data_IF_243931810177
#
_entry.id   IF_243931810177
#
_cell.length_a   1.000
_cell.length_b   1.000
_cell.length_c   1.000
_cell.angle_alpha   90.00
_cell.angle_beta   90.00
_cell.angle_gamma   90.00
#
_symmetry.space_group_name_H-M   'P 1'
#
loop_
_entity.id
_entity.type
_entity.pdbx_description
1 polymer ?
#
# COMPACT_ATOMS: atom_id res chain seq x y z
N UNK A 1 -73.58 26.02 -48.59
CA UNK A 1 -72.11 26.76 -48.05
C UNK A 1 -71.87 26.04 -46.90
N UNK A 2 -70.67 24.87 -47.17
CA UNK A 2 -70.51 24.00 -45.97
C UNK A 2 -68.95 24.68 -45.77
N UNK A 3 -68.44 24.89 -44.25
CA UNK A 3 -67.56 25.51 -43.97
C UNK A 3 -67.09 24.37 -43.40
N UNK A 4 -65.78 23.51 -43.73
CA UNK A 4 -65.42 22.70 -43.15
C UNK A 4 -63.65 23.48 -42.36
N UNK A 5 -64.09 23.53 -41.46
CA UNK A 5 -63.05 23.54 -40.38
C UNK A 5 -61.97 22.39 -40.32
N UNK A 6 -60.85 22.44 -40.21
CA UNK A 6 -59.19 22.03 -40.76
C UNK A 6 -58.86 22.42 -39.36
N UNK A 7 -58.89 21.04 -38.37
CA UNK A 7 -57.86 21.41 -37.16
C UNK A 7 -56.43 20.62 -37.15
N UNK A 8 -55.09 21.67 -36.66
CA UNK A 8 -54.02 21.21 -36.87
C UNK A 8 -53.76 19.80 -35.94
N UNK A 9 -52.95 18.53 -36.34
CA UNK A 9 -52.47 17.45 -36.02
C UNK A 9 -51.10 18.09 -34.94
N UNK A 10 -51.29 18.58 -33.84
CA UNK A 10 -49.67 18.37 -33.07
C UNK A 10 -49.06 17.24 -32.86
N UNK A 11 -47.76 17.21 -33.58
CA UNK A 11 -47.09 15.71 -33.21
C UNK A 11 -46.23 16.12 -31.91
N UNK A 12 -46.95 15.63 -30.46
CA UNK A 12 -46.19 15.30 -29.50
C UNK A 12 -44.79 14.12 -29.83
N UNK A 13 -43.63 14.81 -30.25
CA UNK A 13 -42.10 14.17 -29.68
C UNK A 13 -41.72 14.14 -28.54
N UNK A 14 -42.45 12.86 -28.12
CA UNK A 14 -41.99 11.95 -26.80
C UNK A 14 -40.44 11.78 -26.97
N UNK A 15 -39.49 12.85 -26.67
CA UNK A 15 -38.31 12.47 -26.33
C UNK A 15 -37.44 11.30 -25.39
N UNK A 16 -37.50 10.20 -25.27
CA UNK A 16 -37.06 9.17 -24.64
C UNK A 16 -35.49 9.50 -24.18
N UNK A 17 -35.38 10.11 -23.12
CA UNK A 17 -33.84 10.22 -22.37
C UNK A 17 -33.43 8.46 -22.09
N UNK A 18 -32.46 8.15 -22.89
CA UNK A 18 -32.03 6.92 -21.97
C UNK A 18 -30.82 7.75 -21.53
N UNK A 19 -31.63 7.25 -19.74
CA UNK A 19 -30.35 7.20 -18.51
C UNK A 19 -29.74 5.69 -19.29
N UNK A 20 -28.50 6.66 -19.49
CA UNK A 20 -27.16 5.55 -19.61
C UNK A 20 -26.70 4.89 -18.20
N UNK A 21 -27.43 3.93 -17.61
CA UNK A 21 -27.09 3.05 -16.46
C UNK A 21 -25.56 2.58 -17.07
N UNK A 22 -24.49 3.41 -16.48
CA UNK A 22 -23.19 3.22 -16.34
C UNK A 22 -23.16 1.44 -15.70
N UNK A 23 -22.93 0.54 -15.43
CA UNK A 23 -23.15 -0.85 -15.20
C UNK A 23 -21.60 -0.34 -14.68
N UNK A 24 -21.22 -0.40 -13.60
CA UNK A 24 -20.17 -0.37 -12.66
C UNK A 24 -19.86 -1.87 -12.26
N UNK A 25 -18.23 -1.76 -13.11
CA UNK A 25 -17.98 -2.99 -13.20
C UNK A 25 -17.67 -3.99 -11.81
N UNK A 26 -17.43 -5.02 -11.53
CA UNK A 26 -17.29 -5.60 -10.53
C UNK A 26 -15.63 -4.86 -9.86
N UNK A 27 -14.85 -4.96 -8.96
CA UNK A 27 -13.48 -4.72 -8.72
C UNK A 27 -12.32 -5.97 -9.19
N UNK A 28 -11.79 -5.46 -9.48
CA UNK A 28 -10.86 -5.84 -10.23
C UNK A 28 -10.06 -7.04 -9.60
N UNK A 29 -9.62 -8.23 -10.00
CA UNK A 29 -8.89 -9.10 -9.15
C UNK A 29 -7.09 -8.71 -8.91
N UNK A 30 -6.09 -9.20 -8.22
CA UNK A 30 -4.82 -9.19 -8.76
C UNK A 30 -4.40 -10.20 -10.12
N UNK A 31 -5.17 -10.86 -10.46
CA UNK A 31 -4.99 -12.13 -11.54
C UNK A 31 -5.49 -10.79 -12.78
N UNK A 32 -6.44 -9.83 -12.27
CA UNK A 32 -6.76 -8.96 -13.59
C UNK A 32 -5.43 -7.96 -13.63
N UNK A 33 -4.86 -7.70 -12.96
CA UNK A 33 -3.60 -6.75 -13.00
C UNK A 33 -2.74 -7.57 -13.28
N UNK A 34 -2.13 -8.59 -12.98
CA UNK A 34 -1.14 -9.41 -13.66
C UNK A 34 -1.22 -10.03 -14.91
N UNK A 35 -2.36 -10.01 -15.89
CA UNK A 35 -2.66 -9.83 -17.48
C UNK A 35 -2.00 -8.95 -18.10
N UNK A 36 -1.52 -8.26 -17.88
CA UNK A 36 -0.81 -7.32 -18.48
C UNK A 36 0.92 -7.30 -18.99
N UNK A 37 1.15 -7.03 -19.64
CA UNK A 37 2.68 -7.32 -19.56
C UNK A 37 3.47 -6.33 -17.80
N UNK A 38 4.13 -7.24 -17.96
CA UNK A 38 5.14 -7.09 -16.89
C UNK A 38 6.69 -5.56 -17.02
N UNK A 39 6.19 -4.44 -16.37
CA UNK A 39 7.06 -3.52 -16.73
C UNK A 39 8.62 -4.34 -16.15
N UNK A 40 9.80 -3.50 -16.65
CA UNK A 40 11.10 -4.22 -16.26
C UNK A 40 11.25 -3.20 -15.26
N UNK A 41 12.24 -3.43 -14.61
CA UNK A 41 13.12 -2.32 -13.61
C UNK A 41 14.28 -2.01 -14.20
N UNK A 42 14.58 -0.84 -13.87
CA UNK A 42 15.90 -0.61 -14.49
C UNK A 42 17.36 -1.44 -13.78
N UNK A 43 17.20 -1.90 -12.41
CA UNK A 43 18.24 -2.79 -11.68
C UNK A 43 17.40 -3.43 -10.80
N UNK A 44 18.00 -4.64 -10.69
CA UNK A 44 17.67 -5.80 -9.31
C UNK A 44 18.65 -5.74 -8.48
N UNK A 45 18.68 -5.72 -7.21
CA UNK A 45 19.44 -5.66 -6.02
C UNK A 45 18.90 -6.90 -5.10
N UNK A 46 19.80 -7.98 -4.59
CA UNK A 46 20.18 -9.03 -3.84
C UNK A 46 20.36 -7.71 -2.74
N UNK A 47 19.69 -8.14 -1.58
CA UNK A 47 20.42 -7.20 0.07
C UNK A 47 20.50 -8.32 1.23
N UNK A 48 20.55 -9.52 1.02
CA UNK A 48 20.34 -11.12 1.20
C UNK A 48 21.02 -12.07 0.53
N UNK A 49 21.05 -13.32 1.03
CA UNK A 49 21.27 -14.40 0.78
C UNK A 49 19.99 -15.29 -0.34
N UNK A 50 18.55 -14.91 0.28
CA UNK A 50 17.31 -15.48 0.54
C UNK A 50 16.94 -15.30 -1.10
N UNK A 51 16.31 -16.07 -1.62
CA UNK A 51 15.77 -15.45 -3.30
C UNK A 51 14.86 -14.29 -3.05
N UNK A 52 13.94 -14.19 -1.73
CA UNK A 52 13.31 -12.77 -1.56
C UNK A 52 14.11 -11.84 -1.32
N UNK A 53 15.01 -11.75 -0.83
CA UNK A 53 15.66 -11.04 -0.44
C UNK A 53 16.32 -9.96 -1.44
N UNK A 54 15.50 -9.34 -1.85
CA UNK A 54 15.59 -8.71 -3.65
C UNK A 54 14.78 -7.23 -3.56
N UNK A 55 14.87 -6.57 -4.30
CA UNK A 55 14.15 -5.25 -4.06
C UNK A 55 14.78 -4.75 -5.88
N UNK A 56 13.93 -4.21 -6.67
CA UNK A 56 13.97 -3.38 -7.61
C UNK A 56 13.97 -2.30 -7.74
N UNK A 57 15.24 -1.67 -8.77
CA UNK A 57 14.70 0.12 -8.90
C UNK A 57 14.02 0.25 -9.95
N UNK A 58 13.27 1.36 -10.09
CA UNK A 58 12.86 2.08 -11.85
C UNK A 58 13.05 3.57 -11.54
N UNK A 59 14.39 3.87 -12.26
CA UNK A 59 14.92 5.11 -12.36
C UNK A 59 14.11 5.98 -13.46
N UNK A 60 13.32 7.33 -13.73
CA UNK A 60 13.46 7.48 -14.38
C UNK A 60 14.61 8.33 -15.25
N UNK A 61 14.51 8.61 -16.47
CA UNK A 61 15.49 9.09 -17.22
C UNK A 61 15.84 10.53 -16.92
N UNK A 62 15.99 11.23 -16.20
CA UNK A 62 16.23 12.61 -15.29
C UNK A 62 17.57 13.01 -14.99
N UNK A 63 18.18 14.34 -15.07
CA UNK A 63 19.34 14.34 -14.19
C UNK A 63 19.16 15.05 -12.82
N UNK A 64 20.76 15.19 -12.06
CA UNK A 64 20.36 16.13 -10.93
C UNK A 64 19.40 14.93 -9.90
N UNK A 65 19.33 15.28 -8.61
CA UNK A 65 18.53 14.23 -7.30
C UNK A 65 17.54 14.08 -7.76
N UNK A 66 17.03 12.68 -6.95
CA UNK A 66 16.10 11.70 -7.87
C UNK A 66 14.71 11.81 -6.61
N UNK A 67 14.07 12.11 -6.54
CA UNK A 67 13.12 12.04 -5.54
C UNK A 67 12.74 10.65 -4.78
N UNK A 68 12.78 9.87 -3.99
CA UNK A 68 12.52 8.51 -4.14
C UNK A 68 11.42 7.88 -3.05
N UNK A 69 10.52 7.06 -4.00
CA UNK A 69 9.85 6.44 -3.23
C UNK A 69 9.97 4.60 -2.99
N UNK A 70 9.39 4.15 -1.88
CA UNK A 70 9.86 3.26 -1.90
C UNK A 70 8.16 2.43 -1.68
N UNK A 71 8.17 1.21 -2.71
CA UNK A 71 6.97 0.40 -2.17
C UNK A 71 7.31 -1.11 -1.98
N UNK A 72 6.08 -1.53 -0.87
CA UNK A 72 6.13 -2.62 -0.33
C UNK A 72 4.92 -3.30 -0.49
N UNK A 73 5.00 -4.71 -1.48
CA UNK A 73 3.90 -5.26 -1.60
C UNK A 73 3.03 -6.05 -0.93
N UNK A 74 1.80 -6.20 -1.44
CA UNK A 74 0.89 -7.19 -0.17
C UNK A 74 1.05 -8.41 -0.40
N UNK A 75 -0.80 -9.22 -0.74
CA UNK A 75 -0.61 -10.75 -0.69
C UNK A 75 -0.27 -11.37 0.95
N UNK A 76 -1.27 -10.84 1.58
CA UNK A 76 -1.34 -11.40 2.78
C UNK A 76 -0.47 -11.81 3.20
N UNK A 77 0.99 -11.58 3.64
CA UNK A 77 2.35 -12.05 3.95
C UNK A 77 2.71 -13.35 3.39
N UNK A 78 1.74 -13.92 2.65
CA UNK A 78 1.81 -15.39 2.41
C UNK A 78 2.54 -15.63 0.99
N UNK A 79 3.71 -16.92 0.54
CA UNK A 79 4.31 -16.95 -0.14
C UNK A 79 3.30 -17.47 -1.63
N UNK A 80 2.59 -17.95 -1.26
CA UNK A 80 1.39 -18.42 -1.88
C UNK A 80 0.63 -17.24 -3.12
N UNK A 81 1.31 -15.93 -2.59
CA UNK A 81 0.68 -14.61 -3.38
C UNK A 81 1.44 -14.37 -4.05
N UNK A 82 1.70 -13.72 -5.28
CA UNK A 82 2.54 -12.68 -6.01
C UNK A 82 3.01 -11.75 -5.12
N UNK A 83 4.55 -11.44 -4.82
CA UNK A 83 5.45 -10.43 -4.73
C UNK A 83 5.47 -9.12 -4.96
N UNK A 84 6.69 -8.89 -5.45
CA UNK A 84 6.81 -7.41 -6.32
C UNK A 84 5.84 -6.97 -7.33
N UNK A 85 5.99 -8.13 -8.35
CA UNK A 85 5.20 -7.73 -9.31
C UNK A 85 3.60 -7.16 -8.99
N UNK A 86 2.91 -7.37 -8.18
CA UNK A 86 1.85 -6.43 -7.55
C UNK A 86 1.78 -4.52 -7.54
N UNK A 87 3.43 -4.25 -7.37
CA UNK A 87 3.44 -3.21 -7.16
C UNK A 87 4.62 -2.27 -8.97
N UNK A 88 4.44 -3.50 -9.44
CA UNK A 88 5.35 -2.95 -10.80
C UNK A 88 4.50 -1.89 -11.91
N UNK A 89 3.71 -2.07 -11.69
CA UNK A 89 2.37 -1.29 -12.72
C UNK A 89 2.36 0.29 -11.77
N UNK A 90 2.42 0.17 -10.57
CA UNK A 90 2.46 1.56 -9.77
C UNK A 90 3.69 1.78 -9.86
N UNK A 91 5.12 1.32 -9.57
CA UNK A 91 6.46 1.73 -9.67
C UNK A 91 6.69 2.55 -10.70
N UNK A 92 6.07 1.61 -12.37
CA UNK A 92 6.22 2.08 -13.66
C UNK A 92 6.16 3.26 -13.56
N UNK A 93 4.36 3.95 -13.23
CA UNK A 93 3.62 4.45 -13.03
C UNK A 93 4.22 6.24 -12.35
N UNK A 94 4.82 6.02 -11.41
CA UNK A 94 5.66 6.80 -10.68
C UNK A 94 6.65 7.45 -11.26
N UNK A 95 7.39 5.87 -11.83
CA UNK A 95 8.71 6.58 -12.60
C UNK A 95 8.47 7.07 -13.55
N UNK A 96 8.03 7.45 -14.68
CA UNK A 96 7.11 8.17 -15.97
C UNK A 96 6.77 9.42 -15.09
N UNK A 97 6.39 9.44 -14.05
CA UNK A 97 6.51 10.67 -13.20
C UNK A 97 7.20 11.99 -12.77
N UNK A 98 8.64 11.07 -12.70
CA UNK A 98 9.91 11.37 -12.28
C UNK A 98 10.71 10.59 -11.25
N UNK A 99 9.86 10.01 -10.30
CA UNK A 99 9.98 9.27 -9.15
C UNK A 99 11.47 8.08 -9.27
N UNK A 100 12.01 8.06 -8.50
CA UNK A 100 13.28 6.76 -8.43
C UNK A 100 12.03 6.08 -7.45
N UNK A 101 11.97 4.52 -8.12
CA UNK A 101 11.02 3.78 -7.11
C UNK A 101 11.71 2.57 -6.60
N UNK A 102 11.84 2.40 -5.06
CA UNK A 102 12.77 0.85 -4.74
C UNK A 102 11.31 -0.02 -4.68
N UNK A 103 10.97 -0.90 -4.98
CA UNK A 103 10.00 -1.43 -5.02
C UNK A 103 11.00 -2.92 -4.47
N UNK A 104 10.42 -2.99 -3.07
CA UNK A 104 11.20 -4.35 -2.67
C UNK A 104 10.20 -6.00 -2.10
N UNK A 105 11.02 -6.49 -2.15
CA UNK A 105 10.30 -7.91 -1.95
C UNK A 105 10.80 -8.50 -0.57
N UNK A 106 10.23 -9.66 0.01
CA UNK A 106 10.65 -10.17 1.34
C UNK A 106 10.48 -10.96 1.47
N UNK A 107 10.55 -12.14 2.37
CA UNK A 107 10.62 -13.34 2.69
C UNK A 107 9.06 -13.42 3.47
N UNK A 108 7.85 -14.28 3.14
CA UNK A 108 6.81 -14.13 3.59
C UNK A 108 6.62 -15.68 4.16
N UNK A 109 5.65 -15.80 4.45
CA UNK A 109 4.79 -17.33 5.42
C UNK A 109 4.81 -18.16 4.71
N UNK A 110 5.49 -19.54 5.28
CA UNK A 110 5.74 -20.28 3.85
C UNK A 110 7.10 -20.14 2.96
N UNK A 111 8.34 -19.30 3.15
CA UNK A 111 9.38 -19.12 2.63
C UNK A 111 10.73 -19.73 4.19
N UNK A 112 11.49 -20.13 4.01
CA UNK A 112 12.19 -20.69 4.86
C UNK A 112 13.06 -18.81 5.56
N UNK A 113 12.17 -18.85 6.92
CA UNK A 113 12.55 -17.44 8.13
C UNK A 113 11.27 -16.99 7.80
N UNK A 114 10.47 -17.09 6.93
CA UNK A 114 9.51 -15.97 6.78
C UNK A 114 8.47 -15.75 7.88
N UNK A 115 7.78 -14.51 8.27
CA UNK A 115 6.98 -13.94 9.34
C UNK A 115 8.04 -13.99 10.52
N UNK A 116 7.80 -13.78 11.87
CA UNK A 116 8.50 -13.10 12.88
C UNK A 116 10.10 -13.67 12.80
N UNK A 117 11.01 -13.61 13.03
CA UNK A 117 11.38 -11.98 12.37
C UNK A 117 11.96 -11.83 11.07
N UNK A 118 11.81 -12.80 10.33
CA UNK A 118 12.33 -12.47 9.16
C UNK A 118 11.97 -11.89 8.03
N UNK A 119 10.39 -11.89 7.91
CA UNK A 119 9.81 -10.46 7.22
C UNK A 119 9.95 -9.02 7.92
N UNK A 120 10.40 -8.98 8.86
CA UNK A 120 10.43 -7.43 9.42
C UNK A 120 11.66 -6.89 9.35
N UNK A 121 12.62 -7.63 9.20
CA UNK A 121 14.38 -7.71 9.42
C UNK A 121 14.70 -7.73 7.75
N UNK A 122 13.61 -8.25 7.11
CA UNK A 122 14.14 -8.55 5.65
C UNK A 122 13.41 -7.02 5.34
N UNK A 123 12.15 -6.45 5.64
CA UNK A 123 11.70 -5.11 5.11
C UNK A 123 12.86 -3.94 5.81
N UNK A 124 13.00 -3.98 6.84
CA UNK A 124 14.04 -3.11 7.52
C UNK A 124 15.40 -2.74 6.88
N UNK A 125 15.87 -4.12 6.47
CA UNK A 125 17.26 -4.59 5.44
C UNK A 125 16.73 -3.63 4.23
N UNK A 126 15.83 -4.00 3.40
CA UNK A 126 15.74 -3.69 2.03
C UNK A 126 15.43 -2.07 1.97
N UNK A 127 15.16 -1.97 3.36
CA UNK A 127 14.79 0.05 3.51
C UNK A 127 16.11 0.67 3.71
N UNK A 128 17.31 -0.05 4.60
CA UNK A 128 18.40 0.56 4.59
C UNK A 128 19.24 0.42 3.88
N UNK A 129 19.04 -0.65 2.63
CA UNK A 129 19.90 -0.83 1.33
C UNK A 129 20.23 0.54 0.71
N UNK A 130 19.09 1.41 0.68
CA UNK A 130 18.55 2.47 -0.19
C UNK A 130 20.22 3.53 0.63
N UNK A 131 20.86 3.38 1.56
CA UNK A 131 21.85 4.54 1.85
C UNK A 131 22.80 4.21 0.92
N UNK A 132 23.22 2.61 0.79
CA UNK A 132 24.03 2.25 -0.46
C UNK A 132 24.74 2.54 -1.45
N UNK A 133 22.86 2.66 -2.07
CA UNK A 133 23.04 2.81 -3.51
C UNK A 133 22.71 4.55 -3.97
N UNK A 134 22.12 5.19 -2.69
CA UNK A 134 21.46 6.55 -3.21
C UNK A 134 22.82 7.18 -4.24
N UNK A 135 24.09 7.13 -3.66
CA UNK A 135 24.80 8.43 -4.06
C UNK A 135 25.71 7.41 -5.72
N UNK A 136 25.13 6.18 -5.80
CA UNK A 136 25.45 6.37 -7.40
C UNK A 136 24.23 6.17 -8.45
N UNK A 137 23.06 6.40 -7.99
CA UNK A 137 22.00 6.64 -8.62
C UNK A 137 21.40 7.58 -8.49
N UNK A 138 21.89 9.12 -7.44
CA UNK A 138 21.81 10.42 -7.06
C UNK A 138 20.18 9.87 -6.35
N UNK A 139 20.21 9.07 -5.99
CA UNK A 139 18.71 8.86 -4.79
C UNK A 139 18.93 10.15 -3.95
N UNK A 140 17.47 10.74 -3.90
CA UNK A 140 17.25 12.24 -2.84
C UNK A 140 16.48 10.97 -1.58
N UNK A 141 17.12 10.82 -0.69
CA UNK A 141 16.46 10.54 0.47
C UNK A 141 15.73 11.11 1.91
N UNK A 142 15.92 12.58 1.44
CA UNK A 142 16.08 13.21 2.35
C UNK A 142 14.78 13.67 2.51
N UNK A 143 13.83 13.10 1.72
CA UNK A 143 11.84 12.89 1.64
C UNK A 143 11.60 11.86 1.08
N UNK A 144 11.91 11.19 1.94
CA UNK A 144 11.53 9.62 1.57
C UNK A 144 10.24 8.87 2.05
N UNK A 145 9.33 8.88 0.87
CA UNK A 145 8.08 8.73 1.36
C UNK A 145 7.94 6.85 1.01
N UNK A 146 7.36 6.34 1.72
CA UNK A 146 7.00 4.82 1.42
C UNK A 146 5.29 4.52 1.60
N UNK A 147 5.11 3.91 0.07
CA UNK A 147 4.08 3.44 0.10
C UNK A 147 4.04 1.81 0.42
N UNK A 148 2.57 1.41 0.57
CA UNK A 148 2.62 -0.26 1.18
C UNK A 148 1.03 -0.36 0.69
N UNK A 149 0.81 -1.97 0.15
CA UNK A 149 -0.49 -2.40 0.11
C UNK A 149 -1.03 -3.16 0.61
N UNK A 150 -1.83 -3.02 1.54
CA UNK A 150 -2.37 -4.24 2.11
C UNK A 150 -1.60 -4.81 3.39
N UNK A 151 -0.94 -6.20 3.08
CA UNK A 151 -0.09 -6.68 3.86
C UNK A 151 1.45 -5.65 4.27
N UNK A 152 1.63 -4.92 3.02
CA UNK A 152 2.87 -3.98 2.46
C UNK A 152 2.47 -2.82 3.37
N UNK A 153 1.29 -2.59 2.93
CA UNK A 153 0.48 -1.22 3.94
C UNK A 153 0.81 -1.32 5.86
N UNK A 154 0.14 -2.50 5.80
CA UNK A 154 0.75 -3.14 7.31
C UNK A 154 2.64 -2.69 7.37
N UNK A 155 3.72 -3.26 6.84
CA UNK A 155 4.69 -3.38 6.75
C UNK A 155 5.22 -1.78 6.53
N UNK A 156 4.49 -0.69 5.78
CA UNK A 156 5.21 0.42 5.62
C UNK A 156 4.88 1.42 6.65
N UNK A 157 3.73 1.40 7.54
CA UNK A 157 3.66 1.83 8.74
C UNK A 157 4.09 1.40 9.74
N UNK A 158 4.66 0.23 10.03
CA UNK A 158 5.89 -0.79 10.78
C UNK A 158 6.85 -0.13 10.31
N UNK A 159 7.24 0.03 9.22
CA UNK A 159 8.57 0.47 8.74
C UNK A 159 9.20 1.90 9.69
N UNK A 160 7.71 2.78 8.97
CA UNK A 160 7.90 4.42 9.37
C UNK A 160 7.63 4.43 11.40
N UNK A 161 7.30 2.85 11.83
CA UNK A 161 7.60 3.60 13.50
C UNK A 161 8.62 2.99 13.73
N UNK A 162 9.70 2.12 12.95
CA UNK A 162 11.04 1.50 13.91
C UNK A 162 11.80 2.18 14.87
N UNK A 163 11.61 3.47 14.46
CA UNK A 163 12.22 4.18 15.72
C UNK A 163 11.57 3.82 16.82
N UNK A 164 10.76 3.71 17.09
CA UNK A 164 9.80 3.45 18.58
C UNK A 164 9.97 2.09 18.90
N UNK A 165 10.68 1.15 18.23
CA UNK A 165 10.60 -0.58 18.66
C UNK A 165 11.09 -0.47 19.59
N UNK A 166 10.68 -1.44 20.86
CA UNK A 166 11.47 -1.85 21.76
C UNK A 166 12.65 -2.11 22.31
N UNK A 167 13.75 -1.59 22.94
CA UNK A 167 15.27 -1.71 22.85
C UNK A 167 15.24 -3.13 22.86
N UNK A 168 14.94 -4.31 23.49
CA UNK A 168 15.40 -5.55 23.58
C UNK A 168 14.30 -6.60 22.49
N UNK A 169 13.56 -6.03 21.55
CA UNK A 169 13.28 -6.55 20.46
C UNK A 169 14.42 -7.00 19.49
N UNK A 170 14.25 -7.94 19.01
CA UNK A 170 14.95 -8.21 17.90
C UNK A 170 15.22 -7.86 16.47
N UNK A 171 14.07 -6.88 16.45
CA UNK A 171 13.93 -6.09 14.93
C UNK A 171 14.14 -4.53 15.27
N UNK A 172 14.88 -4.48 16.58
CA UNK A 172 15.38 -3.10 17.05
C UNK A 172 16.93 -2.59 16.18
N UNK A 173 17.12 -1.47 15.47
CA UNK A 173 18.08 -0.62 14.96
C UNK A 173 18.04 0.62 15.59
N UNK A 174 19.14 0.58 15.98
CA UNK A 174 19.85 2.19 16.43
C UNK A 174 19.54 3.46 15.69
N UNK A 175 19.61 2.98 14.10
CA UNK A 175 20.03 3.84 13.19
C UNK A 175 18.96 3.55 11.78
N UNK A 176 17.49 3.21 12.32
CA UNK A 176 16.62 3.00 11.15
C UNK A 176 16.76 4.32 9.97
N UNK A 177 16.43 3.91 8.53
CA UNK A 177 16.61 4.75 7.80
C UNK A 177 15.19 5.80 7.99
N UNK A 178 15.17 7.37 7.81
CA UNK A 178 14.30 8.42 8.42
C UNK A 178 13.40 8.01 7.03
N UNK A 179 11.99 8.16 7.65
CA UNK A 179 10.83 8.70 6.43
C UNK A 179 10.01 9.73 7.14
N UNK A 180 9.80 9.95 5.88
CA UNK A 180 8.97 11.62 6.12
C UNK A 180 7.48 11.47 5.70
N UNK A 181 6.96 10.65 5.17
CA UNK A 181 5.72 10.07 5.08
C UNK A 181 5.03 8.86 4.66
N UNK A 182 4.31 8.23 4.91
CA UNK A 182 4.12 6.68 4.63
C UNK A 182 2.69 6.87 4.07
N UNK A 183 1.93 6.03 2.74
CA UNK A 183 0.57 5.87 2.86
C UNK A 183 -0.05 4.40 2.27
N UNK A 184 -0.45 4.34 3.05
CA UNK A 184 -0.80 3.07 3.35
C UNK A 184 -2.42 2.63 2.44
N UNK A 185 -1.92 1.94 1.04
CA UNK A 185 -3.24 1.57 0.65
C UNK A 185 -4.10 0.39 1.24
N UNK A 186 -5.18 0.08 1.90
CA UNK A 186 -5.44 -0.66 2.26
C UNK A 186 -5.10 -1.26 3.04
N UNK A 187 -4.42 -0.94 4.20
CA UNK A 187 -3.17 -1.35 4.76
C UNK A 187 -3.91 -1.76 6.47
N UNK A 188 -3.42 -3.34 6.70
CA UNK A 188 -3.61 -3.75 8.10
C UNK A 188 -3.02 -3.47 8.96
N UNK A 189 -3.17 -1.76 9.61
CA UNK A 189 -2.33 -1.33 10.63
C UNK A 189 -2.36 -1.98 12.03
N UNK A 190 -3.48 -1.92 12.68
CA UNK A 190 -3.72 -2.62 13.67
C UNK A 190 -3.98 -4.47 13.32
N UNK A 191 -2.85 -5.27 13.57
CA UNK A 191 -2.87 -6.88 13.38
C UNK A 191 -3.93 -7.58 14.22
N UNK A 192 -4.24 -6.90 15.53
CA UNK A 192 -5.12 -7.51 16.79
C UNK A 192 -6.29 -7.28 16.28
N UNK A 193 -6.76 -6.10 15.91
CA UNK A 193 -8.24 -5.99 15.52
C UNK A 193 -8.53 -7.11 14.39
N UNK A 194 -7.36 -6.90 12.96
CA UNK A 194 -7.98 -7.42 11.99
C UNK A 194 -7.71 -9.02 12.22
N UNK A 195 -7.26 -9.63 13.36
CA UNK A 195 -7.07 -11.03 13.45
C UNK A 195 -8.20 -11.34 14.01
N UNK A 196 -8.96 -10.53 14.90
CA UNK A 196 -10.03 -10.85 15.54
C UNK A 196 -11.11 -10.61 15.17
N UNK A 197 -11.37 -9.82 14.00
CA UNK A 197 -12.34 -9.10 13.27
C UNK A 197 -12.30 -8.98 11.97
N UNK A 198 -11.21 -9.36 11.52
CA UNK A 198 -10.54 -9.21 9.42
C UNK A 198 -11.71 -10.18 8.65
N UNK A 199 -11.82 -10.53 7.55
CA UNK A 199 -12.35 -11.07 7.00
C UNK A 199 -11.43 -11.99 6.50
N UNK A 200 -11.60 -13.58 6.10
CA UNK A 200 -10.81 -14.71 6.21
C UNK A 200 -10.35 -14.56 4.43
N UNK A 201 -10.45 -13.67 4.06
CA UNK A 201 -9.25 -13.51 2.53
C UNK A 201 -7.98 -13.64 2.66
N UNK A 202 -7.56 -13.28 3.95
CA UNK A 202 -6.18 -13.40 4.32
C UNK A 202 -6.02 -14.58 4.70
N UNK A 203 -6.63 -15.68 4.67
CA UNK A 203 -6.39 -16.85 5.29
C UNK A 203 -7.20 -16.91 7.53
N UNK A 204 -7.73 -15.53 7.67
CA UNK A 204 -7.92 -15.94 9.04
C UNK A 204 -6.71 -15.17 10.02
N UNK A 205 -7.65 -15.56 11.42
CA UNK A 205 -6.39 -15.70 12.63
C UNK A 205 -5.00 -15.79 12.34
N UNK A 206 -5.18 -17.33 11.82
CA UNK A 206 -4.07 -18.11 12.00
C UNK A 206 -2.99 -17.54 11.02
N UNK A 207 -3.50 -17.01 9.93
CA UNK A 207 -2.23 -16.03 9.52
C UNK A 207 -1.26 -15.09 10.02
N UNK A 208 -2.40 -14.15 10.95
CA UNK A 208 -1.36 -13.65 11.91
C UNK A 208 -0.93 -13.82 12.75
N UNK A 209 -1.43 -15.05 13.62
CA UNK A 209 -0.34 -15.80 14.55
C UNK A 209 0.91 -16.06 13.69
N UNK A 210 0.96 -16.61 12.43
CA UNK A 210 2.16 -17.41 11.77
C UNK A 210 2.81 -16.00 11.27
N UNK A 211 2.56 -14.63 10.96
CA UNK A 211 3.21 -13.87 11.05
C UNK A 211 3.91 -13.43 12.13
N UNK A 212 3.42 -12.97 13.22
CA UNK A 212 3.77 -12.76 14.70
C UNK A 212 4.68 -13.52 15.44
N UNK A 213 4.71 -14.73 14.83
CA UNK A 213 5.18 -16.09 15.84
C UNK A 213 4.56 -15.88 17.17
N UNK A 214 4.77 -16.97 17.83
CA UNK A 214 4.41 -17.66 19.25
C UNK A 214 4.86 -16.51 20.44
N UNK A 215 4.28 -15.58 21.74
CA UNK A 215 5.13 -15.24 22.80
C UNK A 215 6.08 -16.08 23.31
N UNK A 216 7.60 -15.40 23.53
CA UNK A 216 8.68 -16.45 23.74
C UNK A 216 9.56 -15.08 25.01
N UNK A 217 9.99 -16.11 26.20
CA UNK A 217 10.71 -15.33 26.89
C UNK A 217 10.54 -13.66 27.15
N UNK A 218 11.05 -13.19 27.20
CA UNK A 218 10.48 -11.51 27.69
C UNK A 218 9.36 -10.79 26.14
N UNK A 219 9.23 -11.81 25.43
CA UNK A 219 8.36 -10.94 24.25
C UNK A 219 7.30 -11.61 24.26
N UNK A 220 6.15 -11.22 25.63
CA UNK A 220 5.08 -11.91 25.89
C UNK A 220 3.65 -10.94 24.79
N UNK A 221 3.98 -9.43 24.65
CA UNK A 221 3.42 -9.02 23.52
C UNK A 221 3.65 -9.22 22.38
N UNK A 222 3.01 -10.26 21.37
CA UNK A 222 3.70 -9.99 20.06
C UNK A 222 3.42 -9.17 19.08
N UNK A 223 2.49 -8.08 20.03
CA UNK A 223 2.03 -7.18 19.00
C UNK A 223 3.18 -6.41 18.70
N UNK A 224 3.30 -5.90 20.20
CA UNK A 224 4.44 -4.36 21.01
C UNK A 224 5.60 -4.45 20.13
N UNK A 225 6.03 -5.69 19.18
CA UNK A 225 7.22 -4.67 17.88
C UNK A 225 6.90 -5.32 16.50
N UNK A 226 5.41 -5.89 16.39
CA UNK A 226 4.87 -6.01 14.84
C UNK A 226 4.00 -5.42 14.52
N UNK A 227 2.99 -4.74 15.39
CA UNK A 227 1.75 -4.13 14.94
C UNK A 227 1.99 -2.89 14.89
N UNK A 228 1.75 -1.47 14.44
CA UNK A 228 1.80 -0.35 14.51
C UNK A 228 0.91 0.50 15.46
N UNK A 229 -0.21 0.46 15.17
CA UNK A 229 -0.93 0.57 16.64
C UNK A 229 -0.41 0.47 18.04
N UNK A 230 0.54 -0.72 17.93
CA UNK A 230 1.27 -0.56 19.54
C UNK A 230 2.28 0.03 19.61
N UNK A 231 3.13 0.83 18.73
CA UNK A 231 4.01 2.04 18.16
C UNK A 231 3.57 3.52 17.96
N UNK A 232 2.13 3.50 18.24
CA UNK A 232 2.30 5.16 18.31
C UNK A 232 2.27 5.94 19.56
N UNK A 233 2.41 7.15 19.07
CA UNK A 233 2.55 7.77 17.88
C UNK A 233 3.72 7.62 17.49
N UNK A 234 3.96 7.27 15.78
CA UNK A 234 5.07 7.30 15.06
C UNK A 234 5.73 8.46 14.64
N UNK A 235 5.16 9.48 14.75
CA UNK A 235 6.04 10.75 14.48
C UNK A 235 5.93 11.09 13.14
N UNK A 236 5.52 10.53 11.67
CA UNK A 236 5.43 10.83 10.44
C UNK A 236 3.50 10.98 10.12
N UNK A 237 4.25 11.72 8.91
CA UNK A 237 2.31 12.27 8.49
C UNK A 237 2.27 10.57 7.67
N UNK A 238 0.93 10.44 7.84
CA UNK A 238 0.43 9.12 7.71
C UNK A 238 -0.80 8.90 6.61
N UNK A 239 -1.22 8.81 5.66
CA UNK A 239 -2.39 9.17 4.72
C UNK A 239 -2.52 7.47 4.74
N UNK A 240 -4.04 7.41 4.90
CA UNK A 240 -4.85 5.91 5.00
C UNK A 240 -5.85 6.35 3.80
N UNK A 241 -5.64 4.74 3.32
CA UNK A 241 -6.58 5.36 1.76
C UNK A 241 -7.09 3.24 1.65
N UNK A 242 -8.41 3.42 1.35
CA UNK A 242 -9.42 2.55 1.39
C UNK A 242 -9.88 2.31 0.42
N UNK A 243 -10.37 1.22 -0.45
CA UNK A 243 -11.93 0.93 -1.38
C UNK A 243 -13.08 1.22 -0.33
N UNK A 244 -13.60 1.18 -1.10
CA UNK A 244 -15.16 1.45 -0.48
C UNK A 244 -16.30 -0.09 -0.83
N UNK A 245 -15.53 -0.50 -1.63
CA UNK A 245 -16.14 -2.09 -1.73
C UNK A 245 -14.54 -2.98 -1.64
N UNK A 246 -13.65 -2.68 -1.07
CA UNK A 246 -12.64 -3.68 -0.41
C UNK A 246 -13.29 -4.50 0.13
N UNK A 247 -13.19 -5.83 0.01
CA UNK A 247 -13.67 -7.08 0.59
C UNK A 247 -12.67 -7.94 1.44
N UNK A 248 -11.79 -7.06 1.21
CA UNK A 248 -10.51 -7.67 2.52
C UNK A 248 -9.92 -6.91 3.19
N UNK A 249 -9.90 -5.87 3.00
CA UNK A 249 -9.23 -5.09 4.26
C UNK A 249 -10.72 -3.83 4.07
N UNK A 250 -11.87 -3.96 4.37
CA UNK A 250 -12.84 -2.64 4.87
C UNK A 250 -12.48 -1.74 5.24
N UNK A 251 -12.80 -0.59 4.75
CA UNK A 251 -12.51 0.67 5.49
C UNK A 251 -12.33 1.30 7.13
N UNK A 252 -13.04 0.13 7.70
CA UNK A 252 -13.36 0.70 9.33
C UNK A 252 -11.78 -0.09 10.01
N UNK A 253 -11.09 -0.31 9.52
CA UNK A 253 -9.81 -0.99 9.86
C UNK A 253 -8.45 0.26 9.63
N UNK A 254 -8.84 0.86 8.66
CA UNK A 254 -8.01 2.27 8.03
C UNK A 254 -8.18 3.22 9.75
N UNK A 255 -9.76 3.56 9.33
CA UNK A 255 -10.54 4.32 10.21
C UNK A 255 -10.42 3.79 12.25
N UNK A 256 -10.73 2.78 12.32
CA UNK A 256 -10.22 2.57 13.78
C UNK A 256 -8.51 2.85 14.30
N UNK A 257 -7.43 2.15 13.46
CA UNK A 257 -5.93 2.34 13.44
C UNK A 257 -5.83 4.43 13.30
N UNK A 258 -6.75 5.07 12.23
CA UNK A 258 -6.75 6.44 12.25
C UNK A 258 -6.67 7.24 13.39
N UNK A 259 -8.27 6.46 14.16
CA UNK A 259 -8.39 7.40 14.79
C UNK A 259 -7.45 7.42 16.57
N UNK A 260 -7.08 5.98 16.79
CA UNK A 260 -6.28 6.12 17.68
C UNK A 260 -4.40 6.35 17.44
N UNK A 261 -4.24 6.44 16.14
CA UNK A 261 -2.87 7.63 16.01
C UNK A 261 -3.43 9.05 16.28
N UNK A 262 -3.98 9.39 15.80
CA UNK A 262 -4.77 10.97 15.55
C UNK A 262 -4.89 11.26 17.67
N UNK A 263 -5.31 9.79 18.06
CA UNK A 263 -6.18 10.34 19.95
C UNK A 263 -4.54 10.43 20.56
N UNK A 264 -3.12 9.67 19.75
CA UNK A 264 -1.90 9.35 20.49
C UNK A 264 -0.74 10.52 19.88
N UNK A 265 -1.23 11.80 18.99
CA UNK A 265 -0.53 13.00 18.93
C UNK A 265 -0.35 12.79 16.74
N UNK A 266 -0.69 11.34 16.38
CA UNK A 266 0.26 11.77 14.99
C UNK A 266 -1.29 12.46 13.74
N UNK A 267 -0.30 12.86 12.75
CA UNK A 267 -0.76 13.19 11.66
C UNK A 267 -1.43 12.37 10.34
N UNK A 268 -2.84 12.34 10.73
CA UNK A 268 -3.34 11.41 10.02
C UNK A 268 -4.24 11.55 8.99
N UNK A 269 -4.22 11.66 7.62
CA UNK A 269 -5.26 11.83 6.73
C UNK A 269 -5.54 10.43 6.36
N UNK A 270 -7.42 10.55 6.52
CA UNK A 270 -8.28 9.25 5.44
C UNK A 270 -8.69 9.62 4.32
N UNK A 271 -8.32 8.66 3.46
CA UNK A 271 -9.31 8.49 2.25
C UNK A 271 -9.61 7.60 1.60
N UNK A 272 -11.09 7.78 1.89
CA UNK A 272 -12.00 6.54 1.33
C UNK A 272 -12.58 6.31 0.03
N UNK A 273 -12.29 5.81 -0.95
CA UNK A 273 -11.96 6.15 -2.69
C UNK A 273 -13.40 5.19 -2.89
N UNK A 274 -14.59 5.65 -3.14
CA UNK A 274 -15.86 5.81 -3.48
C UNK A 274 -15.91 4.20 -4.60
N UNK A 275 -16.49 3.40 -4.70
CA UNK A 275 -16.86 2.63 -5.39
C UNK A 275 -15.19 1.44 -5.89
N UNK A 276 -14.09 1.88 -5.21
CA UNK A 276 -13.12 1.38 -5.60
C UNK A 276 -12.92 -0.31 -4.46
N UNK A 277 -12.60 -1.45 -5.16
CA UNK A 277 -12.59 -2.26 -4.07
C UNK A 277 -10.61 -2.41 -3.75
N UNK A 278 -9.87 -3.61 -3.63
CA UNK A 278 -8.57 -4.17 -2.59
C UNK A 278 -7.59 -3.53 -4.26
N UNK A 279 -7.79 -3.93 -5.28
CA UNK A 279 -6.44 -3.70 -6.18
C UNK A 279 -6.92 -2.76 -6.84
N UNK A 280 -7.84 -1.84 -7.25
CA UNK A 280 -7.79 -0.72 -8.01
C UNK A 280 -7.04 0.87 -6.92
N UNK A 281 -6.80 0.06 -5.86
CA UNK A 281 -5.55 1.87 -4.86
C UNK A 281 -4.57 1.52 -6.29
N UNK A 282 -4.03 0.23 -6.28
CA UNK A 282 -2.81 -0.01 -6.88
C UNK A 282 -2.44 -0.33 -8.67
N UNK A 283 -3.70 -0.10 -9.07
CA UNK A 283 -3.69 0.01 -10.59
C UNK A 283 -3.79 1.43 -11.06
N UNK A 284 -2.74 1.51 -11.78
CA UNK A 284 -2.17 3.35 -12.40
C UNK A 284 -3.63 3.14 -13.64
N UNK A 285 -4.40 2.79 -14.18
CA UNK A 285 -5.75 2.85 -14.93
C UNK A 285 -6.83 3.16 -14.46
N UNK A 286 -6.94 2.64 -12.68
CA UNK A 286 -8.03 3.17 -12.48
C UNK A 286 -8.30 4.75 -12.21
N UNK A 287 -9.42 4.96 -11.82
CA UNK A 287 -10.37 5.79 -11.53
C UNK A 287 -9.72 6.22 -9.77
N UNK A 288 -9.43 4.99 -9.04
CA UNK A 288 -9.13 5.16 -7.44
C UNK A 288 -7.34 6.04 -7.63
N UNK A 289 -6.98 5.29 -8.30
CA UNK A 289 -5.48 5.77 -8.44
C UNK A 289 -5.57 7.21 -8.86
N UNK A 290 -5.94 7.36 -10.02
CA UNK A 290 -6.11 9.21 -10.23
C UNK A 290 -6.36 10.33 -9.24
N UNK A 291 -7.13 9.23 -7.96
CA UNK A 291 -7.50 10.31 -6.70
C UNK A 291 -6.39 10.34 -5.77
N UNK A 292 -5.50 9.18 -5.92
CA UNK A 292 -4.59 9.05 -4.96
C UNK A 292 -3.58 9.53 -5.24
N UNK A 293 -2.88 9.55 -6.63
CA UNK A 293 -1.95 10.03 -6.95
C UNK A 293 -1.68 11.34 -6.74
N UNK A 294 -2.56 12.79 -6.84
CA UNK A 294 -2.21 13.61 -6.56
C UNK A 294 -1.79 14.03 -4.81
N UNK A 295 -1.91 12.98 -4.06
CA UNK A 295 -2.11 13.16 -2.51
C UNK A 295 -0.78 13.00 -2.40
N UNK A 296 -0.11 11.86 -3.44
CA UNK A 296 1.33 11.50 -3.26
C UNK A 296 2.35 12.55 -3.99
N UNK A 297 1.66 13.16 -4.71
CA UNK A 297 2.82 14.58 -5.29
C UNK A 297 2.81 15.37 -4.22
N UNK A 298 1.34 15.78 -3.37
CA UNK A 298 1.39 16.91 -2.50
C UNK A 298 2.45 16.80 -1.70
N UNK A 299 2.58 15.04 -0.50
CA UNK A 299 3.55 14.89 0.22
C UNK A 299 5.00 15.39 -0.25
N UNK A 300 5.11 15.21 -1.96
CA UNK A 300 6.69 15.51 -2.13
C UNK A 300 6.75 17.66 -2.20
N UNK A 301 6.01 18.15 -2.39
CA UNK A 301 5.87 19.10 -2.78
C UNK A 301 6.19 20.39 -1.30
N UNK A 302 5.81 20.02 -0.03
CA UNK A 302 5.74 20.23 1.08
C UNK A 302 6.83 19.58 2.19
#
# INVERSE_FOLDING_TARGET
MTNMYRWPLALVLAGAAFVAWSASSAPISYTDLLARPRPEATLTRHYGPEPDQVAELFLPKREGPIRTIVLIHGGCWLAAIPGTVLMDYLAEDLRKRGFAVWNIDYRRIGENGGGYPGTFLDVAKAMDTLRDIAPAYKLDLSRLVVIGHSAGGHLAVWAAARPHLPHDSVLYESNPLPISAVVSLAGINDLADYRDHGPSACGGPSTIDSLVGPPSGTRKDVYADTSPSRLLPIGVRQILVSGSLDPIVPARFAESYGDMARASGDKVELLTIARAGHFELIDPTSDAWKQIEPVIEALEKN
#
